data_IF_597790772294
#
_entry.id   IF_597790772294
#
_cell.length_a   1.000
_cell.length_b   1.000
_cell.length_c   1.000
_cell.angle_alpha   90.00
_cell.angle_beta   90.00
_cell.angle_gamma   90.00
#
_symmetry.space_group_name_H-M   'P 1'
#
loop_
_entity.id
_entity.type
_entity.pdbx_description
1 polymer ?
#
# COMPACT_ATOMS: atom_id res chain seq x y z
N UNK A 1 22.24 -1.20 -22.52
CA UNK A 1 22.59 -0.88 -21.26
C UNK A 1 21.57 0.13 -20.66
N UNK A 2 20.31 -0.27 -20.46
CA UNK A 2 19.30 0.60 -19.99
C UNK A 2 19.88 1.85 -18.87
N UNK A 3 19.94 2.66 -18.99
CA UNK A 3 20.40 4.08 -18.22
C UNK A 3 18.98 3.74 -17.15
N UNK A 4 19.11 3.26 -16.40
CA UNK A 4 17.82 3.42 -14.87
C UNK A 4 18.62 4.54 -14.47
N UNK A 5 17.41 5.78 -14.76
CA UNK A 5 18.03 7.37 -13.87
C UNK A 5 17.64 7.10 -12.62
N UNK A 6 18.95 7.89 -11.88
CA UNK A 6 18.58 7.67 -10.63
C UNK A 6 17.58 8.23 -9.49
N UNK A 7 16.76 8.84 -10.14
CA UNK A 7 15.20 9.23 -9.53
C UNK A 7 14.35 8.04 -10.13
N UNK A 8 14.38 7.39 -10.90
CA UNK A 8 13.65 6.10 -11.00
C UNK A 8 13.96 5.13 -9.58
N UNK A 9 15.09 4.87 -9.47
CA UNK A 9 15.39 4.35 -8.53
C UNK A 9 14.75 4.43 -7.08
N UNK A 10 15.25 6.00 -6.77
CA UNK A 10 14.79 6.57 -5.31
C UNK A 10 13.28 6.54 -5.14
N UNK A 11 12.35 6.58 -6.26
CA UNK A 11 11.07 6.61 -6.34
C UNK A 11 10.49 5.39 -5.77
N UNK A 12 11.06 3.88 -6.47
CA UNK A 12 10.80 2.85 -6.01
C UNK A 12 11.35 2.24 -4.62
N UNK A 13 12.99 2.57 -4.24
CA UNK A 13 13.08 2.48 -3.21
C UNK A 13 11.93 3.30 -1.64
N UNK A 14 11.79 4.38 -2.07
CA UNK A 14 10.57 5.34 -1.59
C UNK A 14 9.32 4.33 -1.21
N UNK A 15 8.78 3.85 -2.20
CA UNK A 15 7.79 3.12 -2.38
C UNK A 15 7.54 1.56 -1.81
N UNK A 16 8.84 1.25 -1.76
CA UNK A 16 8.85 0.03 -0.90
C UNK A 16 9.25 0.12 0.74
N UNK A 17 10.19 1.01 0.71
CA UNK A 17 10.07 1.55 2.27
C UNK A 17 8.82 2.07 3.27
N UNK A 18 7.60 2.60 2.36
CA UNK A 18 6.63 3.03 2.61
C UNK A 18 5.48 1.74 2.91
N UNK A 19 5.57 1.01 1.97
CA UNK A 19 4.85 -0.49 2.11
C UNK A 19 5.12 -1.09 3.20
N UNK A 20 6.58 -1.11 3.55
CA UNK A 20 7.10 -1.66 4.54
C UNK A 20 6.45 -1.48 5.96
N UNK A 21 6.27 0.13 5.98
CA UNK A 21 5.77 1.01 6.94
C UNK A 21 4.34 0.51 7.11
N UNK A 22 3.44 0.70 6.15
CA UNK A 22 2.08 0.31 6.05
C UNK A 22 2.24 -1.05 6.79
N UNK A 23 2.89 -1.89 6.39
CA UNK A 23 2.74 -3.58 6.48
C UNK A 23 3.04 -3.81 8.21
N UNK A 24 4.14 -2.65 9.18
CA UNK A 24 4.66 -3.17 9.82
C UNK A 24 3.27 -1.95 11.00
N UNK A 25 3.00 -0.93 10.43
CA UNK A 25 1.59 -0.47 11.24
C UNK A 25 0.59 -1.52 11.33
N UNK A 26 0.21 -1.99 10.25
CA UNK A 26 -1.27 -3.11 10.11
C UNK A 26 -0.99 -4.53 11.29
N UNK A 27 0.39 -4.64 11.32
CA UNK A 27 1.06 -5.73 11.98
C UNK A 27 0.56 -5.18 13.70
N UNK A 28 1.15 -4.04 13.69
CA UNK A 28 1.22 -3.53 15.47
C UNK A 28 -0.42 -3.36 15.78
N UNK A 29 -1.39 -2.71 14.72
CA UNK A 29 -2.39 -2.80 14.71
C UNK A 29 -3.70 -4.22 15.46
N UNK A 30 -2.73 -5.01 14.32
CA UNK A 30 -3.41 -6.38 14.79
C UNK A 30 -2.97 -6.63 16.23
N UNK A 31 -1.94 -6.68 16.56
CA UNK A 31 -1.60 -7.07 17.91
C UNK A 31 -2.36 -6.49 19.32
N UNK A 32 -2.06 -5.28 19.28
CA UNK A 32 -3.04 -3.87 19.63
C UNK A 32 -4.21 -4.72 19.88
N UNK A 33 -5.09 -5.19 19.12
CA UNK A 33 -6.56 -4.71 19.15
C UNK A 33 -6.59 -6.65 19.17
N UNK A 34 -5.84 -7.50 19.56
CA UNK A 34 -5.75 -9.14 19.94
C UNK A 34 -7.30 -9.42 20.60
N UNK A 35 -8.27 -10.14 20.49
CA UNK A 35 -9.51 -10.18 21.01
C UNK A 35 -10.39 -8.71 22.00
N UNK A 36 -10.12 -7.79 20.68
CA UNK A 36 -11.45 -6.88 21.46
C UNK A 36 -12.24 -7.22 19.80
N UNK A 37 -13.67 -6.40 19.43
CA UNK A 37 -14.45 -6.98 19.18
C UNK A 37 -14.46 -5.93 17.39
N UNK A 38 -12.94 -4.50 17.63
CA UNK A 38 -12.51 -4.56 15.82
C UNK A 38 -11.59 -5.52 15.25
N UNK A 39 -12.17 -7.12 15.74
CA UNK A 39 -10.82 -8.24 14.99
C UNK A 39 -11.74 -8.20 13.23
N UNK A 40 -12.59 -8.14 13.07
CA UNK A 40 -13.50 -8.20 11.92
C UNK A 40 -12.92 -7.07 11.18
N UNK A 41 -13.17 -5.91 11.08
CA UNK A 41 -12.45 -4.76 10.93
C UNK A 41 -10.91 -4.53 10.36
N UNK A 42 -10.18 -5.55 11.56
CA UNK A 42 -8.72 -4.99 11.16
C UNK A 42 -8.59 -6.33 9.87
N UNK A 43 -9.18 -7.41 9.61
CA UNK A 43 -9.07 -8.59 8.55
C UNK A 43 -9.08 -7.77 7.42
N UNK A 44 -10.14 -7.17 7.14
CA UNK A 44 -10.59 -6.61 6.11
C UNK A 44 -9.39 -5.84 5.60
N UNK A 45 -8.56 -4.90 6.91
CA UNK A 45 -7.31 -4.16 6.53
C UNK A 45 -6.39 -4.53 5.93
N UNK A 46 -6.23 -5.99 6.77
CA UNK A 46 -5.05 -7.28 6.54
C UNK A 46 -5.20 -7.53 4.86
N UNK A 47 -6.45 -8.11 4.34
CA UNK A 47 -6.71 -8.38 2.93
C UNK A 47 -6.32 -7.38 1.98
N UNK A 48 -6.70 -6.31 2.37
CA UNK A 48 -6.24 -5.05 1.42
C UNK A 48 -5.44 -4.95 1.76
N UNK A 49 -4.49 -4.86 2.61
CA UNK A 49 -2.89 -4.89 2.64
C UNK A 49 -2.35 -6.01 1.72
N UNK A 50 -2.96 -7.25 1.67
CA UNK A 50 -2.60 -7.96 0.79
C UNK A 50 -2.92 -8.16 -0.67
N UNK A 51 -3.79 -7.40 -1.03
CA UNK A 51 -4.49 -6.54 -2.43
C UNK A 51 -3.39 -5.68 -2.92
N UNK A 52 -3.03 -5.31 -2.10
CA UNK A 52 -1.76 -3.57 -2.37
C UNK A 52 -0.73 -4.31 -2.44
N UNK A 53 -0.32 -5.06 -2.16
CA UNK A 53 1.16 -5.98 -2.33
C UNK A 53 1.44 -6.79 -3.55
N UNK A 54 -0.03 -7.31 -3.81
CA UNK A 54 -0.26 -7.80 -4.78
C UNK A 54 -0.10 -6.91 -6.06
N UNK A 55 -1.04 -5.47 -5.97
CA UNK A 55 -0.81 -4.89 -6.95
C UNK A 55 0.11 -3.92 -7.33
N UNK A 56 0.99 -3.64 -5.78
CA UNK A 56 2.77 -3.61 -6.43
C UNK A 56 3.66 -3.99 -6.99
N UNK A 57 3.66 -5.33 -6.90
CA UNK A 57 4.07 -6.24 -7.21
C UNK A 57 3.84 -6.10 -9.05
N UNK A 58 2.74 -6.21 -9.73
CA UNK A 58 2.14 -6.36 -10.54
C UNK A 58 2.76 -5.17 -11.22
N UNK A 59 2.27 -3.56 -10.57
CA UNK A 59 3.00 -2.66 -11.35
C UNK A 59 4.52 -2.17 -11.49
N UNK A 60 5.26 -2.90 -10.55
CA UNK A 60 6.83 -3.02 -10.74
C UNK A 60 6.89 -4.08 -11.34
N UNK A 61 6.21 -5.05 -12.13
CA UNK A 61 6.70 -6.00 -13.16
C UNK A 61 7.41 -7.47 -12.16
N UNK A 62 6.94 -7.05 -11.07
CA UNK A 62 8.00 -8.22 -10.35
C UNK A 62 6.86 -9.00 -9.91
N UNK A 63 6.27 -10.11 -11.05
CA UNK A 63 5.59 -11.06 -10.60
C UNK A 63 6.92 -12.29 -10.39
N UNK A 64 6.18 -12.90 -9.68
CA UNK A 64 7.37 -13.83 -9.08
C UNK A 64 7.45 -15.12 -10.25
N UNK A 65 8.55 -15.20 -10.53
CA UNK A 65 9.23 -16.16 -11.19
C UNK A 65 9.53 -16.12 -13.14
N UNK A 66 8.53 -15.37 -13.34
CA UNK A 66 8.43 -14.91 -15.04
C UNK A 66 9.13 -14.16 -15.85
N UNK A 67 10.36 -13.85 -16.03
CA UNK A 67 10.85 -12.43 -16.16
C UNK A 67 10.04 -12.19 -17.72
N UNK A 68 9.26 -13.22 -18.60
CA UNK A 68 8.64 -13.09 -19.93
C UNK A 68 7.42 -12.43 -19.87
N UNK A 69 6.96 -12.19 -18.35
CA UNK A 69 5.80 -11.43 -18.41
C UNK A 69 5.93 -10.03 -19.47
N UNK A 70 4.99 -9.62 -20.26
CA UNK A 70 5.10 -8.24 -20.32
C UNK A 70 4.88 -7.46 -19.91
N UNK A 71 5.25 -6.22 -19.64
CA UNK A 71 5.30 -4.84 -18.52
C UNK A 71 4.18 -4.33 -18.99
N UNK A 72 3.01 -3.93 -18.02
CA UNK A 72 1.69 -3.38 -18.16
C UNK A 72 1.81 -2.50 -19.23
N UNK A 73 0.90 -2.78 -20.08
CA UNK A 73 0.60 -1.33 -21.13
C UNK A 73 0.44 0.00 -20.20
N UNK A 74 0.04 0.83 -21.09
CA UNK A 74 -0.65 2.58 -20.23
C UNK A 74 -1.88 2.12 -19.63
N UNK A 75 -2.70 1.61 -20.23
CA UNK A 75 -4.36 1.48 -19.65
C UNK A 75 -3.90 0.70 -18.36
N UNK A 76 -3.24 -0.51 -18.50
CA UNK A 76 -2.98 -1.81 -17.77
C UNK A 76 -2.69 -1.06 -16.23
N UNK A 77 -1.57 -0.30 -16.05
CA UNK A 77 -1.51 0.73 -15.63
C UNK A 77 -2.25 1.40 -14.58
N UNK A 78 -2.88 2.25 -15.39
CA UNK A 78 -4.07 3.08 -14.74
C UNK A 78 -4.71 2.16 -14.13
N UNK A 79 -5.15 1.48 -14.59
CA UNK A 79 -5.73 -0.18 -13.96
C UNK A 79 -5.67 -0.47 -12.31
N UNK A 80 -4.61 -0.83 -12.53
CA UNK A 80 -3.73 -1.15 -11.29
C UNK A 80 -3.54 0.12 -10.13
N UNK A 81 -2.93 1.40 -10.71
CA UNK A 81 -3.01 2.38 -10.06
C UNK A 81 -3.96 2.63 -8.88
N UNK A 82 -5.22 2.66 -10.30
CA UNK A 82 -6.53 2.57 -9.30
C UNK A 82 -7.44 1.88 -8.62
N UNK A 83 -6.92 0.22 -8.72
CA UNK A 83 -7.50 -0.67 -8.00
C UNK A 83 -6.31 -0.34 -6.41
N UNK A 84 -4.88 -0.32 -6.59
CA UNK A 84 -4.06 0.41 -5.21
C UNK A 84 -4.50 1.52 -4.70
N UNK A 85 -5.17 2.51 -5.25
CA UNK A 85 -5.84 3.49 -4.59
C UNK A 85 -7.25 3.23 -3.73
N UNK A 86 -7.92 2.36 -4.24
CA UNK A 86 -8.64 1.82 -3.69
C UNK A 86 -8.68 0.45 -2.64
N UNK A 87 -7.81 0.02 -3.01
CA UNK A 87 -7.56 -0.77 -1.35
C UNK A 87 -7.08 -0.34 -0.38
N UNK A 88 -6.14 1.23 -0.83
CA UNK A 88 -5.35 2.23 0.53
C UNK A 88 -6.66 3.09 0.89
N UNK A 89 -7.58 3.31 0.41
CA UNK A 89 -8.59 3.82 0.50
C UNK A 89 -9.67 3.51 1.41
N UNK A 90 -9.86 1.78 1.17
CA UNK A 90 -10.09 1.06 2.03
C UNK A 90 -9.54 0.70 3.29
N UNK A 91 -7.91 0.93 3.77
CA UNK A 91 -7.53 0.58 4.89
C UNK A 91 -7.69 1.66 5.71
N UNK A 92 -7.60 3.19 5.29
CA UNK A 92 -7.87 4.22 5.74
C UNK A 92 -8.79 4.53 6.38
N UNK A 93 -10.02 4.17 5.78
CA UNK A 93 -11.50 4.52 6.16
C UNK A 93 -11.46 3.04 7.36
N UNK A 94 -11.26 2.07 7.07
CA UNK A 94 -11.07 0.85 8.71
C UNK A 94 -10.44 1.45 9.61
N UNK A 95 -9.07 1.93 9.46
CA UNK A 95 -8.58 2.75 10.18
C UNK A 95 -8.96 3.76 11.32
N UNK A 96 -9.73 4.74 10.40
CA UNK A 96 -10.96 5.74 10.72
C UNK A 96 -12.11 5.21 11.16
N UNK A 97 -12.34 4.21 11.13
CA UNK A 97 -13.96 3.33 12.18
C UNK A 97 -13.20 2.72 13.38
N UNK A 98 -12.43 1.96 13.32
CA UNK A 98 -11.86 1.55 14.75
C UNK A 98 -11.26 2.60 15.30
N UNK A 99 -10.63 3.82 15.10
CA UNK A 99 -9.84 4.97 16.34
C UNK A 99 -10.80 5.55 16.74
N UNK A 100 -12.13 5.87 15.94
CA UNK A 100 -13.23 6.38 16.63
C UNK A 100 -13.89 5.64 17.55
N UNK A 101 -14.17 4.07 17.17
CA UNK A 101 -14.77 3.37 17.69
C UNK A 101 -14.15 2.56 19.49
N UNK A 102 -12.76 2.94 19.06
CA UNK A 102 -12.08 2.11 20.17
C UNK A 102 -11.09 3.16 20.97
N UNK A 103 -11.06 3.94 21.78
CA UNK A 103 -10.11 4.74 22.02
C UNK A 103 -8.94 4.19 22.48
N UNK A 104 -8.30 2.80 22.86
CA UNK A 104 -7.24 2.58 23.23
C UNK A 104 -7.01 1.90 22.15
N UNK A 105 -7.33 1.89 20.38
CA UNK A 105 -6.54 1.61 18.93
C UNK A 105 -6.53 2.76 18.62
N UNK A 106 -7.11 3.94 18.88
CA UNK A 106 -7.07 5.01 18.27
C UNK A 106 -5.45 5.37 17.60
N UNK A 107 -4.50 5.12 18.44
CA UNK A 107 -2.36 5.76 18.44
C UNK A 107 -2.44 4.28 17.23
N UNK A 108 -2.54 2.93 17.42
CA UNK A 108 -2.04 2.26 16.56
C UNK A 108 -3.09 2.08 15.08
N UNK A 109 -4.11 2.51 15.07
CA UNK A 109 -5.07 2.74 14.22
C UNK A 109 -4.90 4.06 13.29
N UNK A 110 -4.53 5.03 13.98
CA UNK A 110 -4.04 6.59 12.78
C UNK A 110 -2.48 6.30 12.79
N UNK A 111 -1.73 5.47 13.17
CA UNK A 111 -0.23 4.83 12.60
C UNK A 111 -0.94 4.48 11.10
N UNK A 112 -1.77 3.58 11.22
CA UNK A 112 -2.20 2.97 9.78
C UNK A 112 -2.25 3.95 8.74
N UNK A 113 -3.28 4.87 9.31
CA UNK A 113 -3.63 6.44 8.61
C UNK A 113 -2.47 6.77 8.01
N UNK A 114 -1.39 7.25 8.89
CA UNK A 114 0.02 8.05 8.43
C UNK A 114 0.69 7.22 7.32
N UNK A 115 0.66 5.64 7.40
CA UNK A 115 1.41 4.82 6.74
C UNK A 115 1.17 4.58 5.19
N UNK A 116 -0.66 4.85 5.79
CA UNK A 116 -1.39 4.42 4.04
C UNK A 116 -0.98 6.06 3.46
N UNK A 117 -1.27 7.01 3.96
CA UNK A 117 -0.92 8.40 3.24
C UNK A 117 0.80 8.32 2.85
N UNK A 118 1.71 7.60 3.42
CA UNK A 118 2.82 7.73 3.02
C UNK A 118 3.16 6.86 1.54
N UNK A 119 2.66 6.24 1.40
CA UNK A 119 2.07 5.26 0.60
C UNK A 119 1.29 5.72 -0.84
N UNK A 120 0.10 6.30 -0.83
CA UNK A 120 -0.42 7.00 -1.51
C UNK A 120 0.31 8.44 -2.09
N UNK A 121 1.16 8.84 -1.16
CA UNK A 121 2.31 9.91 -1.71
C UNK A 121 3.17 8.89 -2.69
N UNK A 122 4.30 8.38 -2.42
CA UNK A 122 5.04 7.67 -2.96
C UNK A 122 4.73 7.25 -4.24
N UNK A 123 2.65 6.50 -4.27
CA UNK A 123 2.46 6.39 -5.24
C UNK A 123 2.29 7.43 -6.61
N UNK A 124 1.82 8.42 -5.80
CA UNK A 124 1.64 9.59 -7.18
C UNK A 124 2.80 10.14 -7.46
N UNK A 125 4.51 10.28 -6.60
CA UNK A 125 5.37 10.57 -7.34
C UNK A 125 5.76 9.57 -8.66
N UNK A 126 5.47 7.93 -7.90
CA UNK A 126 5.86 7.48 -9.91
C UNK A 126 5.15 7.47 -10.58
N UNK A 127 4.11 8.75 -10.53
CA UNK A 127 3.10 9.14 -11.93
C UNK A 127 3.59 9.83 -12.40
N UNK A 128 4.47 10.82 -11.13
CA UNK A 128 4.65 12.49 -12.30
C UNK A 128 5.99 12.07 -12.57
N UNK A 129 6.56 11.20 -12.37
CA UNK A 129 8.03 11.36 -12.99
C UNK A 129 7.69 9.86 -14.48
N UNK A 130 7.03 9.71 -15.19
CA UNK A 130 6.83 8.29 -15.78
C UNK A 130 7.37 9.12 -17.33
N UNK A 131 8.33 9.04 -18.43
CA UNK A 131 7.97 9.63 -19.42
C UNK A 131 6.99 9.64 -20.54
N UNK A 132 6.43 10.76 -21.20
CA UNK A 132 5.51 11.06 -21.91
C UNK A 132 5.71 10.52 -23.45
#
# INVERSE_FOLDING_TARGET
MEEFSIGQQFVVDRLTASTEGLVRAVAHLRQAATGKAADEDIEVIVRRLADAETILAAMNGSAQGDHTAPRPDAEHRQSLRHDLMNALGAIDNYAELIADHDATLSEPANAVRTATHDVVQAVRETGANAPK
#
